data_IF_556645436928
#
_entry.id   IF_556645436928
#
_cell.length_a   1.000
_cell.length_b   1.000
_cell.length_c   1.000
_cell.angle_alpha   90.00
_cell.angle_beta   90.00
_cell.angle_gamma   90.00
#
_symmetry.space_group_name_H-M   'P 1'
#
loop_
_entity.id
_entity.type
_entity.pdbx_description
1 polymer ?
#
# COMPACT_ATOMS: atom_id res chain seq x y z
N UNK A 1 0.30 -21.46 -19.39
CA UNK A 1 -0.63 -21.89 -18.86
C UNK A 1 -0.38 -21.41 -16.93
N UNK A 2 -0.93 -21.36 -16.26
CA UNK A 2 -0.98 -20.83 -15.12
C UNK A 2 -0.94 -21.94 -14.10
N UNK A 3 0.58 -22.12 -13.11
CA UNK A 3 0.33 -22.94 -11.93
C UNK A 3 -0.91 -22.35 -10.87
N UNK A 4 -1.34 -23.64 -9.94
CA UNK A 4 -2.41 -23.09 -8.80
C UNK A 4 -1.74 -22.19 -8.18
N UNK A 5 -0.65 -22.38 -7.53
CA UNK A 5 0.13 -21.22 -6.70
C UNK A 5 0.22 -19.73 -7.31
N UNK A 6 0.31 -19.48 -8.76
CA UNK A 6 0.45 -18.31 -9.50
C UNK A 6 -0.47 -17.57 -9.90
N UNK A 7 -2.04 -18.68 -9.89
CA UNK A 7 -3.15 -18.21 -9.99
C UNK A 7 -3.77 -17.55 -8.44
N UNK A 8 -3.71 -18.20 -7.73
CA UNK A 8 -3.58 -17.90 -6.29
C UNK A 8 -3.14 -16.61 -5.82
N UNK A 9 -1.69 -16.26 -6.25
CA UNK A 9 -1.24 -15.06 -6.20
C UNK A 9 -1.46 -14.23 -7.16
N UNK A 10 -2.18 -14.08 -8.14
CA UNK A 10 -2.70 -13.24 -8.84
C UNK A 10 -3.72 -12.85 -8.62
N UNK A 11 -4.65 -13.97 -7.93
CA UNK A 11 -6.09 -13.15 -7.64
C UNK A 11 -5.83 -12.19 -6.37
N UNK A 12 -4.87 -12.23 -5.41
CA UNK A 12 -4.40 -11.92 -3.93
C UNK A 12 -4.42 -10.66 -4.99
N UNK A 13 -2.81 -10.62 -6.19
CA UNK A 13 -2.34 -9.40 -6.74
C UNK A 13 -3.43 -8.22 -6.94
N UNK A 14 -4.24 -8.75 -7.93
CA UNK A 14 -5.70 -8.11 -8.42
C UNK A 14 -6.74 -7.60 -7.04
N UNK A 15 -7.13 -8.29 -6.21
CA UNK A 15 -7.45 -8.17 -4.94
C UNK A 15 -7.18 -6.30 -4.27
N UNK A 16 -5.69 -6.91 -4.06
CA UNK A 16 -5.54 -5.68 -3.10
C UNK A 16 -4.80 -4.09 -4.09
N UNK A 17 -4.85 -5.06 -5.72
CA UNK A 17 -4.44 -3.68 -6.27
C UNK A 17 -5.82 -2.84 -6.73
N UNK A 18 -7.14 -3.43 -6.66
CA UNK A 18 -8.71 -3.25 -6.48
C UNK A 18 -9.10 -2.07 -5.56
N UNK A 19 -8.67 -3.18 -4.11
CA UNK A 19 -8.58 -2.12 -3.15
C UNK A 19 -7.96 -1.38 -2.49
N UNK A 20 -6.90 -1.16 -3.57
CA UNK A 20 -5.61 0.39 -2.94
C UNK A 20 -6.37 0.69 -3.91
N UNK A 21 -6.72 1.05 -5.12
CA UNK A 21 -7.35 2.02 -5.68
C UNK A 21 -8.99 2.93 -4.79
N UNK A 22 -9.35 1.91 -5.02
CA UNK A 22 -11.12 1.74 -4.34
C UNK A 22 -11.18 2.80 -2.76
N UNK A 23 -10.02 2.52 -2.10
CA UNK A 23 -9.83 3.41 -0.60
C UNK A 23 -9.52 4.28 -1.31
N UNK A 24 -8.31 4.47 -1.94
CA UNK A 24 -7.54 6.06 -2.40
C UNK A 24 -8.70 6.61 -3.03
N UNK A 25 -9.58 6.13 -3.56
CA UNK A 25 -9.92 7.13 -4.42
C UNK A 25 -11.39 7.29 -3.20
N UNK A 26 -11.88 6.52 -2.48
CA UNK A 26 -12.85 6.86 -1.18
C UNK A 26 -12.33 7.71 -0.25
N UNK A 27 -11.20 7.63 0.10
CA UNK A 27 -10.66 9.07 1.31
C UNK A 27 -10.41 10.18 0.05
N UNK A 28 -9.73 10.17 -1.52
CA UNK A 28 -9.78 11.36 -1.95
C UNK A 28 -10.59 11.86 -1.80
N UNK A 29 -11.98 11.21 -1.65
CA UNK A 29 -13.49 12.14 -1.75
C UNK A 29 -14.17 12.73 -0.40
N UNK A 30 -13.14 12.15 0.34
CA UNK A 30 -13.84 12.19 1.69
C UNK A 30 -14.70 11.31 2.89
N UNK A 31 -15.23 10.59 1.82
CA UNK A 31 -16.10 9.03 2.05
C UNK A 31 -15.40 7.72 2.25
N UNK A 32 -14.02 7.75 3.11
CA UNK A 32 -13.56 6.66 3.05
C UNK A 32 -14.32 5.87 4.91
N UNK A 33 -14.91 4.41 4.25
CA UNK A 33 -15.34 3.79 5.29
C UNK A 33 -15.04 2.36 4.63
N UNK A 34 -14.69 1.36 5.94
CA UNK A 34 -14.60 0.46 5.67
C UNK A 34 -15.48 -0.87 5.26
N UNK A 35 -16.73 -0.12 5.55
CA UNK A 35 -18.18 -1.03 5.13
C UNK A 35 -18.25 -0.64 3.72
N UNK A 36 -18.18 0.68 3.09
CA UNK A 36 -17.90 1.30 1.61
C UNK A 36 -16.89 0.17 0.81
N UNK A 37 -15.70 0.20 1.12
CA UNK A 37 -14.90 -0.12 0.89
C UNK A 37 -15.06 -2.11 0.50
N UNK A 38 -15.57 -2.73 2.04
CA UNK A 38 -16.32 -4.27 1.61
C UNK A 38 -17.10 -4.14 1.01
N UNK A 39 -18.17 -3.24 0.63
CA UNK A 39 -19.17 -3.46 -0.12
C UNK A 39 -18.91 -3.24 -1.55
N UNK A 40 -18.12 -2.17 -2.43
CA UNK A 40 -17.81 -1.94 -3.29
C UNK A 40 -16.55 -3.82 -3.55
N UNK A 41 -15.95 -4.02 -2.63
CA UNK A 41 -15.02 -5.57 -3.06
C UNK A 41 -15.85 -6.27 -3.59
N UNK A 42 -16.91 -6.82 -2.63
CA UNK A 42 -18.26 -7.76 -2.50
C UNK A 42 -18.81 -7.40 -3.81
N UNK A 43 -19.29 -6.23 -3.99
CA UNK A 43 -20.21 -6.42 -5.48
C UNK A 43 -19.28 -6.29 -6.62
N UNK A 44 -18.01 -5.78 -6.59
CA UNK A 44 -16.66 -6.03 -7.80
C UNK A 44 -17.10 -7.89 -8.12
N UNK A 45 -16.71 -8.43 -6.50
CA UNK A 45 -16.60 -9.76 -6.84
C UNK A 45 -17.69 -10.70 -7.43
N UNK A 46 -18.51 -10.32 -6.60
CA UNK A 46 -20.58 -10.91 -7.42
C UNK A 46 -20.31 -10.75 -8.84
N UNK A 47 -20.26 -9.18 -9.13
CA UNK A 47 -20.06 -8.98 -10.59
C UNK A 47 -19.53 -9.64 -11.58
N UNK A 48 -18.48 -9.46 -11.07
CA UNK A 48 -17.30 -10.56 -11.45
C UNK A 48 -17.52 -12.28 -11.98
N UNK A 49 -17.75 -12.82 -10.76
CA UNK A 49 -18.60 -14.22 -10.97
C UNK A 49 -19.87 -14.40 -11.60
N UNK A 50 -20.64 -13.24 -11.81
CA UNK A 50 -21.55 -13.24 -12.49
C UNK A 50 -21.54 -13.25 -13.99
N UNK A 51 -20.80 -12.23 -14.41
CA UNK A 51 -20.37 -11.90 -15.50
C UNK A 51 -19.54 -13.15 -16.49
N UNK A 52 -18.87 -13.98 -15.30
CA UNK A 52 -18.32 -14.89 -16.14
C UNK A 52 -19.01 -16.32 -15.93
N UNK A 53 -20.32 -16.47 -15.73
CA UNK A 53 -21.10 -17.54 -14.87
C UNK A 53 -20.22 -18.41 -13.89
N UNK A 54 -19.46 -18.18 -13.37
CA UNK A 54 -18.15 -18.98 -12.60
C UNK A 54 -17.64 -20.02 -13.03
N UNK A 55 -17.23 -19.10 -14.62
CA UNK A 55 -16.07 -19.61 -15.27
C UNK A 55 -14.88 -18.74 -15.38
N UNK A 56 -14.66 -17.81 -14.51
CA UNK A 56 -13.23 -16.90 -14.68
C UNK A 56 -12.21 -17.72 -13.86
N UNK A 57 -11.59 -18.50 -14.61
CA UNK A 57 -10.58 -19.27 -14.14
C UNK A 57 -9.59 -18.64 -15.21
N UNK A 58 -8.29 -18.27 -14.56
CA UNK A 58 -7.34 -18.09 -15.13
C UNK A 58 -6.84 -19.61 -15.37
N UNK A 59 -6.36 -19.66 -16.70
CA UNK A 59 -6.07 -20.70 -17.34
C UNK A 59 -5.37 -22.04 -16.86
N UNK A 60 -5.57 -22.80 -16.32
CA UNK A 60 -4.81 -24.21 -15.58
C UNK A 60 -3.89 -25.05 -16.99
N UNK A 61 -2.52 -24.87 -16.32
CA UNK A 61 -2.22 -25.86 -17.06
C UNK A 61 -2.20 -27.26 -15.93
N UNK A 62 -2.80 -28.17 -16.59
CA UNK A 62 -3.12 -29.75 -16.43
C UNK A 62 -1.47 -29.80 -15.84
N UNK A 63 -1.17 -30.66 -14.73
CA UNK A 63 -0.13 -31.31 -14.36
C UNK A 63 0.93 -31.04 -13.60
N UNK A 64 1.17 -29.88 -13.02
CA UNK A 64 2.42 -29.65 -12.15
C UNK A 64 2.01 -28.92 -10.82
N UNK A 65 1.84 -30.23 -10.12
CA UNK A 65 1.54 -30.07 -8.41
C UNK A 65 3.34 -29.65 -7.85
N UNK A 66 3.89 -29.67 -8.60
CA UNK A 66 5.45 -29.66 -8.07
C UNK A 66 6.11 -28.48 -6.98
N UNK A 67 5.25 -27.65 -6.57
CA UNK A 67 5.74 -26.42 -5.85
C UNK A 67 5.30 -26.21 -4.43
N UNK A 68 4.51 -27.31 -3.97
CA UNK A 68 3.46 -26.91 -2.79
C UNK A 68 4.06 -26.37 -1.51
N UNK A 69 4.91 -27.66 -1.48
CA UNK A 69 5.53 -27.49 -0.47
C UNK A 69 7.05 -26.13 -0.08
N UNK A 70 7.02 -25.71 -0.99
CA UNK A 70 8.47 -24.65 -1.05
C UNK A 70 7.70 -23.09 -1.29
N UNK A 71 6.38 -23.52 -1.45
CA UNK A 71 5.84 -21.87 -1.10
C UNK A 71 5.06 -22.00 0.35
N UNK A 72 4.32 -23.14 0.78
CA UNK A 72 3.73 -23.21 2.08
C UNK A 72 4.86 -22.84 3.00
N UNK A 73 6.19 -23.29 3.26
CA UNK A 73 7.69 -23.26 3.91
C UNK A 73 7.70 -21.68 4.07
N UNK A 74 7.94 -21.09 3.05
CA UNK A 74 8.00 -20.11 2.48
C UNK A 74 7.10 -19.15 3.10
N UNK A 75 5.59 -19.13 3.29
CA UNK A 75 4.58 -18.65 3.84
C UNK A 75 4.77 -18.39 5.59
N UNK A 76 4.91 -19.74 5.99
CA UNK A 76 5.25 -19.87 7.08
C UNK A 76 6.11 -19.29 8.05
N UNK A 77 7.80 -19.62 7.24
CA UNK A 77 8.69 -18.64 7.51
C UNK A 77 8.62 -16.83 7.69
N UNK A 78 8.38 -16.60 6.75
CA UNK A 78 7.84 -15.26 6.21
C UNK A 78 6.93 -14.73 7.53
N UNK A 79 5.55 -15.37 7.36
CA UNK A 79 4.72 -15.23 8.21
C UNK A 79 5.49 -15.41 10.05
N UNK A 80 6.30 -16.00 10.21
CA UNK A 80 6.74 -16.24 11.43
C UNK A 80 7.78 -14.90 11.81
N UNK A 81 8.66 -14.87 10.71
CA UNK A 81 9.83 -13.84 11.09
C UNK A 81 9.28 -12.11 10.90
N UNK A 82 7.93 -11.79 9.88
CA UNK A 82 7.65 -10.78 9.42
C UNK A 82 6.48 -10.22 10.23
N UNK A 83 5.77 -11.26 10.88
CA UNK A 83 4.68 -10.56 11.67
C UNK A 83 4.61 -10.74 12.93
N UNK A 84 5.77 -11.36 13.49
CA UNK A 84 6.02 -10.95 15.24
C UNK A 84 6.72 -9.44 15.60
N UNK A 85 5.61 -8.73 15.83
CA UNK A 85 5.62 -7.73 16.03
C UNK A 85 7.28 -7.25 16.70
N UNK A 86 7.67 -6.15 16.22
CA UNK A 86 8.77 -5.40 16.10
C UNK A 86 7.73 -4.75 17.80
N UNK A 87 8.23 -4.99 19.19
CA UNK A 87 7.55 -3.84 20.14
C UNK A 87 7.28 -2.47 19.83
N UNK A 88 5.81 -2.56 20.59
CA UNK A 88 5.11 -1.12 20.18
C UNK A 88 5.86 0.07 19.82
N UNK A 89 7.40 -0.07 20.21
CA UNK A 89 8.11 1.24 20.33
C UNK A 89 8.32 1.90 19.08
N UNK A 90 7.92 1.78 18.27
CA UNK A 90 8.04 1.84 16.66
C UNK A 90 7.31 2.42 16.08
N UNK A 91 5.91 2.93 16.31
CA UNK A 91 4.76 3.46 15.92
C UNK A 91 4.30 5.01 16.46
N UNK A 92 5.46 5.60 17.07
CA UNK A 92 5.12 6.89 17.36
C UNK A 92 6.37 8.16 17.03
N UNK A 93 7.23 7.48 15.78
CA UNK A 93 8.69 8.74 16.10
C UNK A 93 8.95 8.91 14.85
N UNK A 94 9.36 9.75 14.20
CA UNK A 94 9.60 10.54 13.29
C UNK A 94 8.82 9.93 12.10
N UNK A 95 9.03 9.23 10.35
CA UNK A 95 8.38 9.26 9.71
C UNK A 95 7.63 8.01 9.67
N UNK A 96 7.81 6.70 10.65
CA UNK A 96 6.80 6.07 11.27
C UNK A 96 5.62 6.66 11.54
N UNK A 97 5.82 7.41 12.59
CA UNK A 97 4.45 8.16 13.02
C UNK A 97 4.04 8.58 12.23
N UNK A 98 4.42 9.77 11.15
CA UNK A 98 3.93 10.25 10.32
C UNK A 98 2.50 9.33 9.45
N UNK A 99 3.41 8.25 8.89
CA UNK A 99 2.49 7.13 8.20
C UNK A 99 1.30 6.73 9.08
N UNK A 100 1.48 6.13 10.44
CA UNK A 100 0.61 5.63 11.37
C UNK A 100 -0.40 6.67 11.83
N UNK A 101 0.02 7.79 12.24
CA UNK A 101 -0.86 9.28 12.50
C UNK A 101 -1.77 9.59 10.93
N UNK A 102 -1.11 9.23 9.95
CA UNK A 102 -1.92 9.69 8.50
C UNK A 102 -3.00 8.67 8.38
N UNK A 103 -2.43 7.36 8.44
CA UNK A 103 -3.84 6.33 8.21
C UNK A 103 -4.74 6.28 9.01
N UNK A 104 -4.61 6.50 10.57
CA UNK A 104 -5.46 6.49 11.90
C UNK A 104 -6.23 7.23 11.61
N UNK A 105 -5.89 8.96 10.83
CA UNK A 105 -6.65 10.24 10.78
C UNK A 105 -7.53 9.75 9.18
N UNK A 106 -7.15 9.41 8.49
CA UNK A 106 -7.73 8.98 7.19
C UNK A 106 -9.30 7.76 7.76
N UNK A 107 -9.19 6.59 8.62
CA UNK A 107 -9.98 6.00 9.50
C UNK A 107 -11.20 6.92 10.73
N UNK A 108 -10.67 7.75 11.25
CA UNK A 108 -11.54 8.87 11.62
C UNK A 108 -11.75 9.88 10.91
N UNK A 109 -11.82 10.03 9.87
CA UNK A 109 -12.28 11.50 9.06
C UNK A 109 -12.39 11.09 7.81
N UNK A 110 -12.49 10.06 7.25
CA UNK A 110 -12.73 9.86 6.17
C UNK A 110 -12.30 10.15 4.84
N UNK A 111 -11.17 11.08 4.90
CA UNK A 111 -10.36 11.94 4.43
C UNK A 111 -9.01 11.70 3.88
N UNK A 112 -8.07 12.07 3.07
CA UNK A 112 -6.64 12.09 2.65
C UNK A 112 -6.37 13.42 3.64
N UNK A 113 -7.41 14.61 3.34
CA UNK A 113 -7.17 16.21 4.05
C UNK A 113 -8.22 16.00 5.37
N UNK A 114 -7.07 16.73 6.28
CA UNK A 114 -7.58 16.82 7.88
C UNK A 114 -7.81 18.35 7.70
N UNK A 115 -9.05 18.10 8.30
CA UNK A 115 -9.73 19.99 8.44
C UNK A 115 -9.63 20.17 10.01
N UNK A 116 -8.51 20.67 10.42
CA UNK A 116 -8.00 21.35 11.63
C UNK A 116 -8.64 22.59 11.97
N UNK A 117 -9.56 22.43 13.16
CA UNK A 117 -10.50 23.50 13.73
C UNK A 117 -9.53 24.32 14.62
N UNK A 118 -8.67 23.76 15.01
CA UNK A 118 -7.46 24.51 15.35
C UNK A 118 -7.14 25.23 15.18
N UNK A 119 -6.33 24.86 13.85
CA UNK A 119 -5.79 25.15 12.82
C UNK A 119 -6.79 26.85 12.35
N UNK A 120 -7.85 26.88 11.93
CA UNK A 120 -8.42 27.58 11.71
C UNK A 120 -8.84 28.60 12.45
N UNK A 121 -9.12 28.25 14.11
CA UNK A 121 -9.34 29.09 14.94
C UNK A 121 -8.38 30.34 15.45
N UNK A 122 -6.84 29.95 14.89
CA UNK A 122 -5.82 30.99 15.32
C UNK A 122 -6.08 31.93 14.31
N UNK A 123 -6.53 33.51 14.45
CA UNK A 123 -6.06 34.72 14.41
C UNK A 123 -5.14 34.92 13.53
N UNK A 124 -5.63 35.43 11.81
CA UNK A 124 -4.50 35.78 11.31
C UNK A 124 -2.78 36.34 11.89
N UNK A 125 -3.11 37.51 12.84
CA UNK A 125 -2.15 38.17 13.53
C UNK A 125 -1.31 37.38 14.38
N UNK A 126 -1.69 36.22 14.81
CA UNK A 126 -0.80 34.85 15.77
C UNK A 126 -0.77 34.09 15.11
N UNK A 127 -1.04 33.96 13.90
CA UNK A 127 -0.23 32.50 13.23
C UNK A 127 1.06 32.03 12.95
N UNK A 128 1.90 33.11 13.27
CA UNK A 128 2.85 33.14 13.13
C UNK A 128 4.00 32.62 14.66
N UNK A 129 3.25 33.00 15.47
CA UNK A 129 3.12 32.51 16.85
C UNK A 129 3.47 30.90 17.15
N UNK A 130 2.37 30.31 16.68
CA UNK A 130 1.87 28.97 16.47
C UNK A 130 2.30 28.21 15.45
N UNK A 131 2.37 28.79 14.53
CA UNK A 131 3.21 27.89 12.64
C UNK A 131 4.17 28.98 12.39
N UNK A 132 5.65 28.12 12.53
CA UNK A 132 6.13 28.52 12.11
C UNK A 132 6.75 28.75 10.02
N UNK A 133 6.85 29.86 10.24
CA UNK A 133 6.87 30.19 8.47
C UNK A 133 7.98 29.13 7.04
N UNK A 134 7.29 28.58 6.30
CA UNK A 134 8.58 28.19 5.77
C UNK A 134 10.33 29.19 5.62
N UNK A 135 11.02 27.98 6.29
CA UNK A 135 12.35 28.31 6.12
C UNK A 135 12.98 28.40 4.67
N UNK A 136 12.56 27.62 3.97
CA UNK A 136 13.47 26.99 2.95
C UNK A 136 12.02 27.22 1.19
N UNK A 137 12.74 28.38 0.88
CA UNK A 137 12.00 28.61 -0.34
C UNK A 137 11.63 27.57 -1.28
N UNK A 138 12.57 26.57 -1.55
CA UNK A 138 12.44 25.53 -2.16
C UNK A 138 11.28 24.49 -1.67
N UNK A 139 10.79 24.63 -0.92
CA UNK A 139 10.08 23.52 -0.32
C UNK A 139 8.38 24.66 -1.44
N UNK A 140 7.73 23.93 -1.60
CA UNK A 140 6.37 24.27 -2.49
C UNK A 140 5.45 23.71 -1.62
N UNK A 141 4.13 24.14 -1.68
CA UNK A 141 2.85 23.14 -1.80
C UNK A 141 2.52 23.11 -0.48
N UNK A 142 2.83 23.57 0.04
CA UNK A 142 1.94 24.11 1.95
C UNK A 142 2.45 25.49 2.30
N UNK A 143 1.62 25.99 3.33
CA UNK A 143 1.65 27.55 3.94
C UNK A 143 2.94 27.35 5.29
N UNK A 144 2.54 26.08 5.95
CA UNK A 144 3.45 25.98 7.48
C UNK A 144 3.34 24.77 7.56
N UNK A 145 3.65 24.58 8.73
CA UNK A 145 4.02 22.52 9.31
C UNK A 145 3.41 23.08 10.91
N UNK A 146 1.90 21.72 10.95
CA UNK A 146 0.91 21.85 12.06
C UNK A 146 2.26 21.07 13.25
N UNK A 147 2.52 19.95 12.71
CA UNK A 147 3.14 19.00 13.54
C UNK A 147 4.53 18.33 12.37
N UNK A 148 5.66 17.32 13.13
CA UNK A 148 6.28 17.10 12.55
C UNK A 148 5.41 15.97 11.24
N UNK A 149 5.84 16.23 9.57
CA UNK A 149 5.31 15.43 8.99
C UNK A 149 4.08 15.94 8.50
N UNK A 150 3.07 16.62 9.20
CA UNK A 150 2.02 17.35 9.14
C UNK A 150 2.17 19.25 8.27
N UNK A 151 1.95 19.11 7.38
CA UNK A 151 1.78 20.17 6.88
C UNK A 151 0.70 21.35 6.47
N UNK A 152 0.28 22.20 6.97
CA UNK A 152 -0.86 23.49 6.33
C UNK A 152 -1.12 23.48 5.39
N UNK A 153 -1.50 23.38 4.53
CA UNK A 153 -2.03 23.61 3.12
C UNK A 153 -2.75 25.08 2.76
N UNK A 154 -3.91 25.59 4.08
CA UNK A 154 -4.34 26.49 4.51
C UNK A 154 -5.12 27.16 5.54
N UNK A 155 -4.31 27.98 6.28
CA UNK A 155 -4.69 28.09 7.80
C UNK A 155 -5.87 28.52 7.89
N UNK A 156 -6.52 29.56 6.87
CA UNK A 156 -7.59 29.95 7.07
C UNK A 156 -8.95 29.20 7.05
N UNK A 157 -9.11 27.91 6.38
CA UNK A 157 -10.29 26.87 6.75
C UNK A 157 -9.62 25.54 7.39
N UNK A 158 -8.52 25.21 7.94
CA UNK A 158 -7.76 24.58 8.53
C UNK A 158 -7.71 23.42 8.34
N UNK A 159 -6.51 23.17 6.50
CA UNK A 159 -6.50 22.49 5.95
C UNK A 159 -4.86 22.01 6.02
N UNK A 160 -5.06 20.43 6.57
CA UNK A 160 -3.45 20.18 7.29
C UNK A 160 -3.84 18.54 6.04
N UNK A 161 -1.94 18.19 5.84
CA UNK A 161 -1.94 17.20 5.04
C UNK A 161 -0.78 16.52 5.58
N UNK A 162 -0.60 15.06 5.89
CA UNK A 162 0.11 14.43 6.05
C UNK A 162 1.43 14.42 5.01
N UNK A 163 3.07 14.28 5.25
CA UNK A 163 4.17 14.35 4.64
C UNK A 163 4.35 13.52 3.43
N UNK A 164 3.52 12.60 3.28
CA UNK A 164 3.95 11.12 2.90
C UNK A 164 3.16 10.96 1.59
N UNK A 165 2.73 10.39 0.72
CA UNK A 165 1.86 9.48 -0.17
C UNK A 165 0.99 8.99 0.65
N UNK A 166 -0.56 8.47 -0.19
CA UNK A 166 -1.40 8.58 0.97
C UNK A 166 -1.63 6.80 0.65
N UNK A 167 -1.07 5.79 -0.16
CA UNK A 167 -1.35 4.57 -0.34
C UNK A 167 -1.12 3.99 1.14
N UNK A 168 0.36 4.26 1.35
CA UNK A 168 0.52 3.90 2.70
C UNK A 168 -0.56 4.01 3.91
N UNK A 169 -0.39 5.06 4.61
CA UNK A 169 -1.59 5.77 5.13
C UNK A 169 -2.90 4.72 4.76
N UNK A 170 -3.56 4.59 3.73
CA UNK A 170 -4.66 3.74 3.30
C UNK A 170 -4.83 2.60 3.88
N UNK A 171 -3.55 1.82 3.34
CA UNK A 171 -3.57 0.39 4.17
C UNK A 171 -3.07 0.79 5.90
N UNK A 172 -2.82 1.20 6.18
CA UNK A 172 -3.05 1.27 7.54
C UNK A 172 -4.19 2.21 8.32
N UNK A 173 -5.05 2.60 7.64
CA UNK A 173 -6.48 2.89 7.74
C UNK A 173 -7.69 1.55 7.78
N UNK A 174 -7.45 1.11 6.99
CA UNK A 174 -8.09 -0.66 6.54
C UNK A 174 -7.31 -1.57 7.73
N UNK A 175 -5.75 -1.59 7.80
CA UNK A 175 -6.18 -2.31 9.39
C UNK A 175 -5.75 -1.96 10.46
N UNK A 176 -6.37 -0.43 10.78
CA UNK A 176 -7.28 0.07 12.10
C UNK A 176 -8.53 -0.07 12.21
N UNK A 177 -9.29 -0.09 10.89
CA UNK A 177 -10.50 -0.54 11.15
C UNK A 177 -10.73 -1.55 11.32
N UNK A 178 -10.23 -2.79 10.70
CA UNK A 178 -10.18 -4.17 11.31
C UNK A 178 -9.68 -4.62 12.63
N UNK A 179 -8.51 -4.05 12.97
CA UNK A 179 -8.06 -4.52 14.25
C UNK A 179 -7.18 -3.73 15.38
N UNK A 180 -7.73 -2.76 14.66
CA UNK A 180 -7.24 -1.37 15.74
C UNK A 180 -5.85 -1.02 15.60
N UNK A 181 -4.91 -0.44 16.42
CA UNK A 181 -3.46 -0.27 16.17
C UNK A 181 -2.97 -1.67 16.39
N UNK A 182 -3.02 -3.40 16.56
CA UNK A 182 -2.98 -4.27 16.38
C UNK A 182 -2.70 -4.41 14.93
N UNK A 183 -3.70 -4.30 14.30
CA UNK A 183 -3.85 -4.05 12.90
C UNK A 183 -2.25 -3.67 12.20
N UNK A 184 -2.74 -2.28 12.36
CA UNK A 184 -1.68 -1.76 12.10
C UNK A 184 -0.42 -2.00 12.10
N UNK A 185 -0.07 -3.13 13.47
CA UNK A 185 1.22 -3.60 13.42
C UNK A 185 1.76 -4.98 12.06
N UNK A 186 0.62 -5.24 11.15
CA UNK A 186 0.65 -6.46 10.43
C UNK A 186 0.87 -6.10 8.69
N UNK A 187 0.38 -4.53 8.76
CA UNK A 187 0.30 -3.84 7.27
C UNK A 187 1.50 -4.50 6.58
N UNK A 188 2.30 -4.03 7.23
CA UNK A 188 4.31 -4.49 6.49
C UNK A 188 4.53 -5.80 6.73
N UNK A 189 4.05 -6.45 7.28
CA UNK A 189 4.54 -7.82 7.24
C UNK A 189 3.77 -8.53 6.17
N UNK A 190 2.61 -8.36 6.18
CA UNK A 190 1.79 -8.55 5.14
C UNK A 190 1.95 -8.29 3.72
N UNK A 191 2.20 -6.94 3.44
CA UNK A 191 3.18 -6.67 2.10
C UNK A 191 4.32 -7.19 1.53
N UNK A 192 5.48 -7.54 3.03
CA UNK A 192 6.77 -7.86 2.44
C UNK A 192 6.48 -9.60 2.23
N UNK A 193 5.49 -10.48 3.09
CA UNK A 193 5.13 -11.52 2.57
C UNK A 193 5.01 -11.63 0.94
N UNK A 194 3.77 -10.70 0.63
CA UNK A 194 3.37 -10.79 -0.37
C UNK A 194 4.41 -9.73 -1.45
N UNK A 195 5.44 -8.83 -1.50
CA UNK A 195 6.68 -8.52 -1.96
C UNK A 195 7.40 -9.54 -2.64
N UNK A 196 7.84 -10.39 -1.25
CA UNK A 196 8.95 -11.57 -1.85
C UNK A 196 8.27 -12.60 -2.29
N UNK A 197 6.75 -13.00 -1.95
CA UNK A 197 6.31 -13.56 -3.48
C UNK A 197 6.00 -13.44 -4.78
N UNK A 198 5.90 -12.10 -4.55
CA UNK A 198 6.22 -11.38 -6.23
C UNK A 198 7.75 -11.42 -6.86
N UNK A 199 8.73 -11.04 -6.17
CA UNK A 199 9.92 -11.57 -6.29
C UNK A 199 10.44 -13.12 -6.83
N UNK A 200 9.67 -13.76 -6.03
CA UNK A 200 9.92 -15.26 -6.19
C UNK A 200 8.94 -15.50 -7.56
N UNK A 201 8.13 -15.28 -7.98
CA UNK A 201 7.46 -15.52 -9.53
C UNK A 201 8.43 -14.60 -10.43
N UNK A 202 8.87 -13.91 -10.17
CA UNK A 202 9.64 -12.24 -11.35
C UNK A 202 10.85 -13.77 -11.50
N UNK A 203 11.77 -14.05 -10.23
CA UNK A 203 12.65 -15.15 -10.70
C UNK A 203 12.50 -16.57 -10.73
N UNK A 204 11.25 -16.73 -10.83
CA UNK A 204 11.25 -18.03 -11.04
C UNK A 204 10.72 -18.10 -13.16
N UNK A 205 10.37 -17.27 -13.33
CA UNK A 205 10.21 -16.80 -14.60
C UNK A 205 11.32 -16.87 -15.38
N UNK A 206 12.51 -15.51 -14.76
CA UNK A 206 13.77 -15.48 -15.26
C UNK A 206 14.70 -16.40 -15.20
N UNK A 207 15.07 -17.13 -13.70
CA UNK A 207 16.08 -17.78 -13.93
C UNK A 207 15.75 -19.34 -13.25
N UNK A 208 14.47 -19.70 -13.16
CA UNK A 208 13.69 -20.63 -12.75
C UNK A 208 13.40 -20.84 -11.55
N UNK A 209 12.91 -22.42 -11.12
CA UNK A 209 12.32 -22.02 -9.81
C UNK A 209 13.14 -22.53 -8.53
N UNK A 210 14.83 -22.91 -9.02
CA UNK A 210 15.22 -23.42 -7.67
C UNK A 210 16.36 -22.23 -7.71
N UNK A 211 16.90 -21.66 -8.07
CA UNK A 211 17.04 -20.40 -8.15
C UNK A 211 16.00 -19.35 -7.66
N UNK A 212 15.24 -18.80 -7.98
CA UNK A 212 13.72 -18.21 -7.12
C UNK A 212 13.56 -18.55 -5.83
N UNK A 213 13.63 -19.73 -5.40
CA UNK A 213 13.26 -20.34 -4.13
C UNK A 213 14.59 -19.72 -3.28
N UNK A 214 15.76 -20.29 -3.84
CA UNK A 214 16.89 -19.71 -3.55
C UNK A 214 16.64 -18.03 -2.74
N UNK A 215 16.66 -17.65 -3.77
CA UNK A 215 16.85 -15.99 -3.96
C UNK A 215 15.68 -15.65 -2.91
N UNK A 216 14.47 -16.42 -2.85
CA UNK A 216 13.63 -15.26 -1.85
C UNK A 216 13.63 -16.11 -0.75
N UNK A 217 14.11 -17.02 -0.47
CA UNK A 217 15.12 -17.52 0.74
C UNK A 217 16.04 -17.06 1.29
N UNK A 218 16.96 -16.58 0.54
CA UNK A 218 17.69 -15.35 1.36
C UNK A 218 17.90 -13.98 1.35
N UNK A 219 16.59 -13.56 1.24
CA UNK A 219 15.40 -12.10 1.19
C UNK A 219 15.10 -12.69 2.13
N UNK A 220 13.98 -13.32 2.36
CA UNK A 220 13.53 -13.21 3.92
C UNK A 220 14.03 -13.78 4.79
N UNK A 221 15.01 -14.06 5.15
CA UNK A 221 16.56 -14.07 5.69
C UNK A 221 17.53 -12.48 6.14
N UNK A 222 17.70 -11.45 4.84
CA UNK A 222 18.08 -10.80 5.36
C UNK A 222 17.74 -9.75 6.16
N UNK A 223 18.87 -9.06 6.91
CA UNK A 223 18.64 -8.34 7.83
C UNK A 223 17.62 -7.24 7.60
N UNK A 224 17.45 -6.58 6.66
CA UNK A 224 16.93 -5.27 5.87
C UNK A 224 15.80 -5.79 5.62
N UNK A 225 15.29 -6.88 5.00
CA UNK A 225 14.22 -7.15 4.88
C UNK A 225 12.94 -7.29 5.82
N UNK A 226 13.52 -8.24 6.98
CA UNK A 226 13.28 -8.23 8.16
C UNK A 226 13.28 -7.32 9.04
N UNK A 227 13.31 -5.91 9.07
CA UNK A 227 13.67 -5.02 9.71
C UNK A 227 12.17 -4.00 9.28
N UNK A 228 12.85 -4.16 7.63
CA UNK A 228 11.70 -3.31 6.87
C UNK A 228 10.21 -3.58 6.95
N UNK A 229 10.21 -4.87 6.95
CA UNK A 229 9.26 -5.41 7.24
C UNK A 229 8.54 -5.41 8.46
N UNK A 230 8.93 -4.85 9.74
CA UNK A 230 8.74 -4.51 11.00
C UNK A 230 8.60 -3.07 11.29
N UNK A 231 9.11 -2.22 10.61
CA UNK A 231 9.25 -0.94 11.03
C UNK A 231 8.16 0.21 10.16
N UNK A 232 7.73 0.88 10.24
CA UNK A 232 6.52 1.83 9.30
C UNK A 232 7.61 2.59 8.31
N UNK A 233 7.18 1.92 7.49
CA UNK A 233 8.29 2.83 5.73
C UNK A 233 7.64 2.05 4.62
N UNK A 234 7.49 3.05 3.58
CA UNK A 234 7.09 2.58 2.26
C UNK A 234 7.26 1.85 1.30
N UNK A 235 9.02 1.37 1.40
CA UNK A 235 9.44 0.80 0.62
C UNK A 235 9.30 -0.64 0.29
N UNK A 236 8.85 -1.14 1.77
CA UNK A 236 8.23 -2.41 0.78
C UNK A 236 6.61 -2.73 0.41
N UNK A 237 5.59 -1.96 0.61
CA UNK A 237 5.10 -1.54 0.06
C UNK A 237 5.31 -1.33 -1.68
N UNK A 238 6.23 -0.35 -2.26
CA UNK A 238 6.75 -0.20 -3.54
C UNK A 238 7.35 -1.25 -3.93
N UNK A 239 8.33 -1.98 -3.66
CA UNK A 239 8.95 -3.45 -3.50
C UNK A 239 7.80 -4.24 -4.08
N UNK A 240 6.78 -4.60 -3.36
CA UNK A 240 5.73 -5.77 -4.15
C UNK A 240 4.85 -5.27 -5.42
N UNK A 241 4.81 -4.03 -5.50
CA UNK A 241 4.16 -3.05 -6.09
C UNK A 241 4.96 -3.50 -7.51
N UNK A 242 6.53 -2.91 -7.42
CA UNK A 242 7.19 -3.20 -8.40
C UNK A 242 7.46 -4.25 -9.19
N UNK A 243 7.88 -5.35 -8.54
CA UNK A 243 8.02 -6.33 -8.82
C UNK A 243 5.98 -7.41 -9.28
N UNK A 244 5.14 -7.27 -8.38
CA UNK A 244 4.59 -7.40 -9.47
C UNK A 244 4.07 -6.71 -10.22
N UNK A 245 4.17 -5.56 -11.03
CA UNK A 245 3.66 -4.73 -11.94
C UNK A 245 4.33 -4.93 -12.97
N UNK A 246 6.15 -5.13 -13.20
CA UNK A 246 6.89 -6.24 -13.84
C UNK A 246 6.57 -7.68 -14.17
N UNK A 247 6.22 -8.24 -13.35
CA UNK A 247 5.51 -9.71 -13.66
C UNK A 247 4.59 -9.68 -14.36
N UNK A 248 3.46 -8.37 -14.16
CA UNK A 248 2.23 -8.47 -15.09
C UNK A 248 2.41 -7.80 -16.23
N UNK A 249 3.54 -7.15 -16.30
CA UNK A 249 4.16 -6.82 -17.47
C UNK A 249 4.44 -7.71 -18.83
N UNK A 250 5.30 -8.82 -17.72
CA UNK A 250 5.67 -9.81 -18.64
C UNK A 250 4.93 -10.82 -19.19
N UNK A 251 3.60 -11.26 -18.31
CA UNK A 251 2.64 -11.89 -18.35
C UNK A 251 1.76 -11.20 -19.37
N UNK A 252 1.51 -9.91 -19.91
CA UNK A 252 0.66 -9.28 -20.83
C UNK A 252 1.48 -9.25 -22.21
N UNK A 253 2.85 -8.96 -22.20
CA UNK A 253 3.45 -8.93 -23.48
C UNK A 253 3.41 -10.78 -23.65
N UNK A 254 3.68 -11.76 -23.13
CA UNK A 254 3.44 -13.53 -23.91
C UNK A 254 1.99 -13.85 -24.08
N UNK A 255 1.41 -13.29 -22.76
CA UNK A 255 -0.41 -13.89 -22.99
C UNK A 255 -1.45 -12.75 -24.18
N UNK A 256 -0.66 -11.48 -24.55
CA UNK A 256 -1.61 -10.22 -24.82
C UNK A 256 -2.85 -10.24 -24.39
N UNK A 257 -2.71 -10.48 -23.15
CA UNK A 257 -4.02 -10.30 -21.94
C UNK A 257 -3.94 -9.19 -21.61
N UNK A 258 -5.39 -8.26 -22.01
CA UNK A 258 -5.35 -6.63 -21.22
C UNK A 258 -5.57 -7.00 -19.98
N UNK A 259 -6.04 -7.67 -19.24
CA UNK A 259 -5.94 -7.50 -18.01
C UNK A 259 -4.53 -7.48 -17.61
N UNK A 260 -3.98 -8.45 -17.76
CA UNK A 260 -2.62 -8.15 -17.22
C UNK A 260 -1.90 -6.61 -17.43
N UNK A 261 -1.81 -6.34 -18.62
CA UNK A 261 -1.88 -4.84 -19.19
C UNK A 261 -2.22 -4.03 -18.46
N UNK A 262 -3.76 -4.14 -17.49
CA UNK A 262 -4.32 -3.10 -16.91
C UNK A 262 -3.73 -3.41 -15.15
N UNK A 263 -3.48 -4.53 -14.92
CA UNK A 263 -2.58 -4.75 -13.70
C UNK A 263 -1.27 -4.31 -13.74
N UNK A 264 -0.55 -4.76 -14.42
CA UNK A 264 0.80 -3.85 -15.09
C UNK A 264 0.74 -2.50 -14.22
N UNK A 265 0.13 -1.72 -15.37
CA UNK A 265 0.24 -0.38 -15.53
C UNK A 265 -0.34 0.52 -13.62
N UNK A 266 -1.59 -0.40 -12.89
CA UNK A 266 -2.21 -0.33 -12.02
C UNK A 266 -1.30 0.03 -11.01
N UNK A 267 -0.58 -1.30 -11.06
CA UNK A 267 0.55 -1.16 -9.93
C UNK A 267 1.89 -0.39 -9.60
N UNK A 268 1.96 0.11 -11.14
CA UNK A 268 3.57 0.59 -11.49
C UNK A 268 2.67 2.11 -11.09
N UNK A 269 1.38 2.40 -11.80
CA UNK A 269 1.29 3.85 -11.29
C UNK A 269 0.75 3.87 -9.53
N UNK A 270 0.20 2.88 -8.46
CA UNK A 270 0.53 2.83 -7.75
C UNK A 270 1.80 3.01 -6.63
N UNK A 271 2.82 2.27 -7.31
CA UNK A 271 4.13 2.91 -6.55
C UNK A 271 4.73 4.08 -6.53
N UNK A 272 4.21 4.80 -7.47
CA UNK A 272 4.18 6.33 -7.40
C UNK A 272 3.79 6.80 -6.08
N UNK A 273 2.42 6.60 -5.87
CA UNK A 273 1.74 6.78 -4.36
C UNK A 273 1.96 6.07 -3.31
N UNK A 274 3.12 4.74 -3.39
CA UNK A 274 3.76 4.33 -1.85
C UNK A 274 4.96 5.30 -1.61
N UNK A 275 5.88 5.62 -2.65
CA UNK A 275 6.77 6.63 -2.10
C UNK A 275 7.47 7.69 -3.87
N UNK A 276 6.95 8.73 -3.53
CA UNK A 276 7.19 9.74 -4.39
C UNK A 276 7.55 10.80 -2.97
N UNK A 277 9.10 10.84 -3.88
CA UNK A 277 9.91 12.44 -2.72
C UNK A 277 9.04 13.64 -3.41
N UNK A 278 8.14 13.58 -4.43
CA UNK A 278 7.77 15.04 -4.55
C UNK A 278 6.44 14.97 -3.85
N UNK A 279 6.30 16.14 -3.13
CA UNK A 279 4.67 16.66 -3.05
C UNK A 279 4.05 16.85 -4.13
N UNK A 280 3.10 16.75 -4.67
CA UNK A 280 2.17 16.46 -5.87
C UNK A 280 1.24 17.65 -4.87
N UNK A 281 1.30 19.21 -5.37
CA UNK A 281 0.23 20.00 -5.16
C UNK A 281 -0.87 19.72 -5.79
N UNK A 282 -2.07 18.95 -5.02
CA UNK A 282 -3.13 19.43 -5.10
C UNK A 282 -4.11 20.90 -5.01
N UNK A 283 -3.52 22.06 -6.09
CA UNK A 283 -3.97 22.99 -6.18
C UNK A 283 -4.68 22.44 -7.39
N UNK A 284 -6.06 22.61 -6.44
CA UNK A 284 -7.61 22.89 -7.61
C UNK A 284 -7.75 24.78 -7.87
N UNK A 285 -7.29 25.18 -9.21
CA UNK A 285 -7.80 26.34 -9.23
C UNK A 285 -9.49 26.34 -9.21
N UNK A 286 -9.70 27.11 -7.87
CA UNK A 286 -11.11 27.67 -8.27
C UNK A 286 -11.16 28.63 -7.71
#
# INVERSE_FOLDING_TARGET
MLSTEERLFWSVAISLTFSSVTALILAAFGNYDINYLACVNGAFTIALTLASQGHLKLQEAHGQRNGTCAITSYRACAGYLFLRSAGGIHLGGRDPGVYVNAGVQISQRDSLIIEDSVVRTVPREYRHLFFPPRTNPRERGYDSVRFMGFFILDPSIGKVVGQFPHLYPVWIAIAYDVYGLTGVRYVLGLWAIFGVLAIYFVGAQLLGRTAAFAGAGLLTLHVAQVWYARYPNAEIIMQALIFTGLLAYARAHSSQSRLFATTAAVTIGLSLFAQSQQFWPLQGRG
#
